data_IF_328745241278
#
_entry.id   IF_328745241278
#
_cell.length_a   1.000
_cell.length_b   1.000
_cell.length_c   1.000
_cell.angle_alpha   90.00
_cell.angle_beta   90.00
_cell.angle_gamma   90.00
#
_symmetry.space_group_name_H-M   'P 1'
#
loop_
_entity.id
_entity.type
_entity.pdbx_description
1 polymer ?
#
# COMPACT_ATOMS: atom_id res chain seq x y z
N UNK A 1 -6.30 21.98 18.35
CA UNK A 1 -6.78 20.82 17.43
C UNK A 1 -5.64 21.47 16.02
N UNK A 2 -5.17 20.30 16.15
CA UNK A 2 -3.51 20.16 14.58
C UNK A 2 -4.49 19.45 13.72
N UNK A 3 -4.15 19.74 12.35
CA UNK A 3 -4.29 18.89 11.01
C UNK A 3 -2.82 18.62 10.53
N UNK A 4 -2.99 17.40 10.34
CA UNK A 4 -1.67 16.96 9.04
C UNK A 4 -1.99 16.91 8.07
N UNK A 5 -1.25 16.89 7.06
CA UNK A 5 -1.33 16.27 5.49
C UNK A 5 -0.56 15.46 5.70
N UNK A 6 -0.84 14.36 4.85
CA UNK A 6 0.01 13.14 4.30
C UNK A 6 -0.02 13.37 2.98
N UNK A 7 1.24 13.84 2.33
CA UNK A 7 1.04 13.53 0.88
C UNK A 7 1.47 12.05 0.36
N UNK A 8 0.68 11.86 -0.46
CA UNK A 8 0.67 10.64 -1.10
C UNK A 8 2.01 9.80 -1.30
N UNK A 9 3.21 10.65 -1.94
CA UNK A 9 4.44 10.21 -2.55
C UNK A 9 4.98 9.54 -0.84
N UNK A 10 4.01 9.83 -0.33
CA UNK A 10 4.92 9.68 1.56
C UNK A 10 4.42 8.39 2.10
N UNK A 11 3.37 7.49 1.14
CA UNK A 11 2.61 6.75 1.85
C UNK A 11 3.01 4.84 0.91
N UNK A 12 4.20 4.47 1.67
CA UNK A 12 4.34 3.23 0.81
C UNK A 12 2.75 2.16 0.85
N UNK A 13 2.12 1.83 1.79
CA UNK A 13 1.29 1.04 1.79
C UNK A 13 0.18 1.50 3.06
N UNK A 14 -1.11 0.36 2.66
CA UNK A 14 -2.07 0.59 3.63
C UNK A 14 -2.44 -0.82 3.85
N UNK A 15 -2.58 -0.75 5.02
CA UNK A 15 -3.04 -2.71 5.36
C UNK A 15 -4.93 -1.88 6.38
N UNK A 16 -5.82 -3.22 6.16
CA UNK A 16 -6.65 -3.00 6.85
C UNK A 16 -6.64 -3.57 8.24
N UNK A 17 -7.25 -2.61 9.32
CA UNK A 17 -7.46 -3.42 10.52
C UNK A 17 -8.11 -4.10 10.52
N UNK A 18 -7.79 -5.58 11.04
CA UNK A 18 -8.56 -7.09 10.88
C UNK A 18 -9.69 -6.58 12.12
N UNK A 19 -9.63 -6.39 13.07
CA UNK A 19 -10.55 -6.13 14.28
C UNK A 19 -11.42 -4.70 14.40
N UNK A 20 -10.98 -3.71 13.53
CA UNK A 20 -11.60 -2.37 13.44
C UNK A 20 -11.86 -2.12 11.92
N UNK A 21 -12.89 -0.73 11.70
CA UNK A 21 -13.12 -0.30 10.60
C UNK A 21 -12.02 0.64 10.41
N UNK A 22 -10.81 0.47 10.68
CA UNK A 22 -9.55 1.27 10.21
C UNK A 22 -8.74 0.23 9.10
N UNK A 23 -8.32 1.74 8.82
CA UNK A 23 -6.87 1.00 7.99
C UNK A 23 -5.18 1.93 8.56
N UNK A 24 -4.55 1.32 8.53
CA UNK A 24 -3.30 1.50 8.99
C UNK A 24 -1.72 2.31 7.81
N UNK A 25 -1.63 3.66 7.75
CA UNK A 25 -0.92 3.90 6.83
C UNK A 25 0.26 4.38 7.31
N UNK A 26 1.45 3.30 6.05
CA UNK A 26 2.55 2.41 6.43
C UNK A 26 3.45 4.35 5.48
N UNK A 27 4.14 5.02 6.47
CA UNK A 27 5.42 6.51 5.78
C UNK A 27 5.90 5.91 5.30
N UNK A 28 6.75 6.82 4.91
CA UNK A 28 8.47 6.37 4.31
C UNK A 28 9.08 6.97 5.40
N UNK A 29 8.83 7.16 6.33
CA UNK A 29 9.93 8.10 7.49
C UNK A 29 9.87 6.84 8.55
N UNK A 30 9.10 5.50 8.12
CA UNK A 30 8.92 4.36 9.35
C UNK A 30 7.68 4.68 10.23
N UNK A 31 6.81 6.21 10.33
CA UNK A 31 5.95 5.78 10.78
C UNK A 31 4.47 5.46 10.30
N UNK A 32 3.45 5.01 11.45
CA UNK A 32 2.16 4.55 11.22
C UNK A 32 1.09 5.58 11.43
N UNK A 33 0.12 5.53 10.38
CA UNK A 33 -0.83 6.63 11.09
C UNK A 33 -2.72 5.28 10.87
N UNK A 34 -3.20 5.46 11.89
CA UNK A 34 -4.95 5.04 11.97
C UNK A 34 -5.82 5.74 11.12
N UNK A 35 -6.83 5.53 10.69
CA UNK A 35 -7.26 6.07 9.94
C UNK A 35 -8.83 5.31 9.83
N UNK A 36 -9.74 5.83 10.50
CA UNK A 36 -11.48 5.32 10.05
C UNK A 36 -12.22 5.35 8.37
N UNK A 37 -11.71 4.31 8.04
CA UNK A 37 -12.00 4.42 6.76
C UNK A 37 -11.90 2.41 6.21
N UNK A 38 -12.28 2.55 4.87
CA UNK A 38 -11.96 1.00 4.36
C UNK A 38 -11.29 1.01 3.11
N UNK A 39 -10.76 0.07 2.88
CA UNK A 39 -9.87 -0.37 1.38
C UNK A 39 -10.15 0.60 0.25
N UNK A 40 -11.55 0.17 0.40
CA UNK A 40 -12.60 0.43 -0.77
C UNK A 40 -12.59 2.10 -1.30
N UNK A 41 -12.81 2.71 -0.10
CA UNK A 41 -12.48 4.08 0.10
C UNK A 41 -11.03 4.61 -0.25
N UNK A 42 -10.11 4.14 0.54
CA UNK A 42 -8.81 4.48 0.33
C UNK A 42 -8.58 4.11 -1.21
N UNK A 43 -8.87 3.10 -2.02
CA UNK A 43 -8.39 2.78 -3.23
C UNK A 43 -9.19 4.11 -4.13
N UNK A 44 -10.42 4.46 -3.57
CA UNK A 44 -11.10 5.50 -4.61
C UNK A 44 -10.61 6.81 -4.63
N UNK A 45 -9.80 6.98 -3.85
CA UNK A 45 -9.25 8.56 -2.94
C UNK A 45 -7.87 8.37 -3.78
N UNK A 46 -7.15 7.80 -3.86
CA UNK A 46 -5.47 7.46 -4.00
C UNK A 46 -5.44 7.36 -5.34
N UNK A 47 -6.49 6.58 -6.51
CA UNK A 47 -6.08 6.53 -7.73
C UNK A 47 -5.24 5.37 -8.06
N UNK A 48 -4.86 5.28 -9.52
CA UNK A 48 -4.10 4.85 -9.79
C UNK A 48 -2.40 4.27 -9.59
N UNK A 49 -1.59 5.23 -9.05
CA UNK A 49 -0.53 5.04 -7.93
C UNK A 49 -1.00 3.93 -7.38
N UNK A 50 -1.84 4.09 -6.81
CA UNK A 50 -1.77 2.80 -5.84
C UNK A 50 -2.73 1.43 -5.94
N UNK A 51 -2.02 0.27 -6.30
CA UNK A 51 -2.72 -1.06 -6.50
C UNK A 51 -2.69 -2.20 -4.90
N UNK A 52 -3.79 -2.20 -5.48
CA UNK A 52 -4.57 -3.27 -4.66
C UNK A 52 -3.92 -4.64 -4.48
N UNK A 53 -3.53 -5.54 -3.76
CA UNK A 53 -2.32 -6.70 -3.70
C UNK A 53 -2.86 -7.54 -3.04
N UNK A 54 -4.06 -7.10 -2.24
CA UNK A 54 -4.51 -7.82 -1.43
C UNK A 54 -6.20 -7.55 -1.16
N UNK A 55 -6.95 -8.30 -0.69
CA UNK A 55 -8.22 -7.65 -0.16
C UNK A 55 -8.48 -6.67 1.15
N UNK A 56 -6.84 -6.69 1.66
CA UNK A 56 -6.39 -6.18 2.48
C UNK A 56 -5.42 -5.01 2.60
N UNK A 57 -4.98 -4.47 1.39
CA UNK A 57 -3.89 -3.97 1.03
C UNK A 57 -3.72 -3.38 -0.32
N UNK A 58 -3.06 -2.05 0.03
CA UNK A 58 -3.07 -0.97 -1.13
C UNK A 58 -1.43 -0.32 -1.01
N UNK A 59 -0.87 -0.64 -2.50
CA UNK A 59 0.37 -0.61 -1.97
C UNK A 59 0.33 0.81 -3.39
N UNK A 60 1.65 1.64 -2.75
CA UNK A 60 2.41 3.02 -3.56
C UNK A 60 2.91 2.01 -4.35
N UNK A 61 3.22 2.15 -5.79
CA UNK A 61 3.78 1.16 -7.06
C UNK A 61 5.12 2.19 -6.95
N UNK A 62 5.09 3.80 -7.02
CA UNK A 62 6.23 4.37 -6.76
C UNK A 62 7.41 4.40 -5.86
N UNK A 63 6.84 3.68 -4.78
CA UNK A 63 7.51 3.92 -3.81
C UNK A 63 8.28 2.25 -3.52
N UNK A 64 7.97 1.58 -4.37
CA UNK A 64 8.29 -0.19 -4.32
C UNK A 64 10.15 0.15 -4.99
N UNK A 65 11.43 -0.55 -3.97
CA UNK A 65 11.91 -1.20 -4.40
C UNK A 65 12.56 -2.60 -5.67
N UNK A 66 11.67 -3.44 -4.49
CA UNK A 66 11.54 -4.73 -5.33
C UNK A 66 10.23 -5.52 -4.91
N UNK A 67 9.94 -6.63 -6.16
CA UNK A 67 8.82 -6.88 -5.95
C UNK A 67 9.39 -8.56 -5.88
N UNK A 68 8.99 -9.69 -4.80
CA UNK A 68 9.69 -10.83 -5.29
C UNK A 68 8.22 -11.79 -5.23
N UNK A 69 8.44 -11.95 -6.68
CA UNK A 69 6.39 -12.79 -6.76
C UNK A 69 6.66 -14.29 -6.40
N UNK A 70 8.06 -14.94 -6.32
CA UNK A 70 7.90 -16.09 -5.50
C UNK A 70 7.78 -15.99 -4.35
N UNK A 71 7.78 -15.61 -3.37
CA UNK A 71 7.77 -15.62 -2.12
C UNK A 71 6.36 -14.43 -1.57
N UNK A 72 5.94 -13.61 -2.46
CA UNK A 72 4.62 -12.80 -2.38
C UNK A 72 5.42 -11.59 -1.08
N UNK A 73 6.54 -10.97 -1.71
CA UNK A 73 6.89 -9.78 -0.82
C UNK A 73 7.03 -9.11 -1.38
N UNK A 74 6.70 -7.82 -1.33
CA UNK A 74 7.23 -6.31 -1.72
C UNK A 74 7.54 -5.58 -0.76
N UNK A 75 8.85 -5.06 -1.09
CA UNK A 75 10.04 -3.85 -0.16
C UNK A 75 9.53 -2.84 -0.89
N UNK A 76 9.90 -1.42 -0.12
CA UNK A 76 9.62 -0.11 -0.52
C UNK A 76 11.27 0.57 -0.73
N UNK A 77 11.35 1.23 -1.12
CA UNK A 77 12.11 2.01 -0.74
C UNK A 77 13.10 2.40 0.41
N UNK A 78 12.45 2.44 1.18
CA UNK A 78 12.62 2.77 3.19
C UNK A 78 13.10 1.47 3.51
N UNK A 79 13.03 0.43 3.11
CA UNK A 79 13.40 -1.01 4.03
C UNK A 79 12.09 -1.70 3.85
N UNK A 80 10.87 -1.11 4.32
CA UNK A 80 9.65 -1.84 4.89
C UNK A 80 9.48 -2.55 3.92
N UNK A 81 8.59 -3.85 4.37
CA UNK A 81 8.06 -5.05 3.35
C UNK A 81 6.91 -5.18 4.16
N UNK A 82 6.02 -5.70 2.80
CA UNK A 82 4.80 -6.39 3.38
C UNK A 82 4.31 -7.61 2.62
N UNK A 83 3.60 -8.35 2.98
CA UNK A 83 3.76 -9.86 2.41
C UNK A 83 2.17 -9.79 2.29
N UNK A 84 0.88 -8.87 2.33
CA UNK A 84 -0.05 -8.91 1.78
C UNK A 84 0.18 -9.09 -0.05
N UNK A 85 -0.32 -10.09 -0.21
CA UNK A 85 0.26 -9.79 -1.25
C UNK A 85 -0.39 -10.86 -2.48
N UNK A 86 -1.80 -11.09 -2.53
CA UNK A 86 -2.28 -12.37 -3.45
C UNK A 86 -2.03 -13.10 -4.36
N UNK A 87 -1.56 -14.13 -4.87
CA UNK A 87 -0.80 -14.64 -5.64
C UNK A 87 -2.18 -14.31 -7.06
N UNK A 88 -2.80 -13.83 -7.08
CA UNK A 88 -4.22 -13.97 -8.49
C UNK A 88 -3.93 -12.23 -8.19
N UNK A 89 -2.96 -11.63 -7.79
CA UNK A 89 -2.85 -10.61 -8.08
C UNK A 89 -1.31 -10.16 -9.28
N UNK A 90 -0.55 -10.73 -9.25
CA UNK A 90 0.50 -10.98 -9.73
C UNK A 90 1.00 -10.22 -11.16
N UNK A 91 0.00 -11.24 -11.92
CA UNK A 91 0.27 -11.00 -13.22
C UNK A 91 -0.39 -9.21 -13.79
N UNK A 92 -1.26 -8.81 -13.19
CA UNK A 92 -2.11 -7.43 -12.99
C UNK A 92 -0.46 -6.60 -12.36
N UNK A 93 -0.37 -6.90 -11.50
CA UNK A 93 0.82 -5.86 -10.67
C UNK A 93 1.92 -6.19 -11.65
N UNK A 94 2.36 -7.21 -12.07
CA UNK A 94 3.71 -7.29 -13.22
C UNK A 94 3.33 -6.38 -14.27
N UNK A 95 2.05 -5.92 -14.70
CA UNK A 95 1.93 -5.17 -16.21
C UNK A 95 1.91 -3.29 -15.59
N UNK A 96 1.20 -3.48 -14.16
CA UNK A 96 1.54 -2.09 -13.82
C UNK A 96 2.98 -1.72 -13.58
N UNK A 97 3.40 -2.51 -13.20
CA UNK A 97 4.91 -2.07 -12.54
C UNK A 97 5.73 -1.50 -13.74
N UNK A 98 5.39 -2.00 -14.79
CA UNK A 98 6.48 -1.77 -16.45
C UNK A 98 6.08 -0.59 -16.59
N UNK A 99 4.71 -0.06 -16.34
CA UNK A 99 4.86 1.53 -16.57
C UNK A 99 5.07 2.60 -15.32
N UNK A 100 6.15 2.14 -14.63
CA UNK A 100 6.02 3.28 -13.53
C UNK A 100 7.97 3.74 -14.47
#
# INVERSE_FOLDING_TARGET
>A
HTQCKILYKEINYIEKCQMQNKCIIHLVNGDTKEVTTSIAKMKEQLGNTFFQTHKSCLVNLKNIKNIDYSNCIITFQNGDKTTLFAVATKKELREHARNI
#
